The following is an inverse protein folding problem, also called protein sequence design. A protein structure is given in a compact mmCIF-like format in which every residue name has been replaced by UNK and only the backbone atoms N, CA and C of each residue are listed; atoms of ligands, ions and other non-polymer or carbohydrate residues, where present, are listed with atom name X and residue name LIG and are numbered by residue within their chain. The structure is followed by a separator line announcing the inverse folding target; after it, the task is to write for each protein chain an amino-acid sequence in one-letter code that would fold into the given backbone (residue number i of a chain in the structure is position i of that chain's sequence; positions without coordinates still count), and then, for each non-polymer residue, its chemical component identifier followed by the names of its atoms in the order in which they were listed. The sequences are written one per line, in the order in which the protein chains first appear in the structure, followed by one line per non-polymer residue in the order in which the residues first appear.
data_IF_721077292877
#
_entry.id   IF_721077292877
#
_cell.length_a   1.000
_cell.length_b   1.000
_cell.length_c   1.000
_cell.angle_alpha   90.00
_cell.angle_beta   90.00
_cell.angle_gamma   90.00
#
_symmetry.space_group_name_H-M   'P 1'
#
loop_
_entity.id
_entity.type
_entity.pdbx_description
1 polymer ?
#
# COMPACT_ATOMS: atom_id res chain seq x y z
N UNK A 1 21.09 56.85 23.27
CA UNK A 1 20.59 56.56 22.54
C UNK A 1 21.10 55.36 22.16
N UNK A 2 20.11 53.74 21.96
CA UNK A 2 20.64 52.35 21.36
C UNK A 2 19.97 51.56 22.45
N UNK A 3 18.87 51.36 22.30
CA UNK A 3 18.04 50.57 22.71
C UNK A 3 17.79 49.39 21.56
N UNK A 4 17.90 47.99 21.29
CA UNK A 4 17.78 47.35 20.44
C UNK A 4 18.07 45.78 20.39
N UNK A 5 18.19 45.10 21.64
CA UNK A 5 17.93 43.82 21.40
C UNK A 5 16.56 43.58 21.29
N UNK A 6 16.83 42.90 20.31
CA UNK A 6 15.69 41.86 19.69
C UNK A 6 15.92 40.71 19.99
N UNK A 7 15.71 40.64 21.31
CA UNK A 7 15.60 38.93 22.20
C UNK A 7 14.12 39.02 22.30
N UNK A 8 13.70 37.72 21.18
CA UNK A 8 12.54 36.99 21.27
C UNK A 8 13.20 35.90 22.48
N UNK A 9 12.42 36.57 23.68
CA UNK A 9 12.24 35.69 25.08
C UNK A 9 11.00 34.97 24.41
N UNK A 10 11.03 33.70 24.06
CA UNK A 10 9.95 32.57 24.07
C UNK A 10 9.29 32.33 25.64
N UNK A 11 8.36 32.76 25.58
CA UNK A 11 7.64 32.84 27.10
C UNK A 11 6.88 31.65 26.86
N UNK A 12 7.09 30.86 27.39
CA UNK A 12 7.06 28.87 27.57
C UNK A 12 5.25 29.07 28.09
N UNK A 13 4.47 30.11 28.61
CA UNK A 13 3.25 30.63 28.54
C UNK A 13 2.40 30.70 27.10
N UNK A 14 3.20 30.87 26.32
CA UNK A 14 2.40 31.09 24.52
C UNK A 14 1.56 29.58 24.40
N UNK A 15 0.94 29.50 24.15
CA UNK A 15 -0.38 28.22 23.92
C UNK A 15 0.23 27.45 22.35
N UNK A 16 1.18 28.93 21.47
CA UNK A 16 1.53 28.21 20.44
C UNK A 16 3.10 27.70 20.61
N UNK A 17 3.81 27.42 22.03
CA UNK A 17 5.06 26.76 21.93
C UNK A 17 4.60 25.51 22.86
N UNK A 18 3.73 25.39 23.62
CA UNK A 18 2.94 23.98 24.27
C UNK A 18 2.66 23.01 23.04
N UNK A 19 1.49 24.05 21.99
CA UNK A 19 1.32 23.26 20.43
C UNK A 19 2.80 22.27 19.76
N UNK A 20 3.59 23.36 19.61
CA UNK A 20 4.89 23.16 18.90
C UNK A 20 5.95 21.76 19.79
N UNK A 21 5.74 21.67 21.32
CA UNK A 21 6.02 20.66 21.78
C UNK A 21 5.31 19.33 21.43
N UNK A 22 4.07 19.85 21.87
CA UNK A 22 3.18 18.44 21.66
C UNK A 22 2.98 18.16 20.07
N UNK A 23 3.08 18.57 18.82
CA UNK A 23 3.59 18.40 17.59
C UNK A 23 4.58 17.21 17.35
N UNK A 24 5.60 17.79 18.14
CA UNK A 24 6.77 17.03 17.97
C UNK A 24 6.97 15.55 18.70
N UNK A 25 6.10 16.10 20.23
CA UNK A 25 6.44 14.64 20.74
C UNK A 25 5.09 13.53 20.21
N UNK A 26 4.14 14.25 20.06
CA UNK A 26 3.22 12.78 19.05
C UNK A 26 3.75 12.78 17.97
N UNK A 27 4.28 13.26 16.96
CA UNK A 27 5.49 12.87 15.72
C UNK A 27 6.36 11.85 16.38
N UNK A 28 7.30 12.10 17.06
CA UNK A 28 8.28 11.07 17.88
C UNK A 28 7.27 9.65 17.84
N UNK A 29 6.42 9.71 18.65
CA UNK A 29 5.82 8.87 19.41
C UNK A 29 5.15 8.03 18.36
N UNK A 30 4.42 8.67 17.13
CA UNK A 30 3.65 7.89 16.25
C UNK A 30 4.66 7.57 15.41
N UNK A 31 6.00 7.95 14.86
CA UNK A 31 6.69 7.74 14.46
C UNK A 31 7.24 5.84 14.19
N UNK A 32 7.59 5.89 15.62
CA UNK A 32 8.64 5.01 16.35
C UNK A 32 7.49 3.95 16.85
N UNK A 33 6.17 4.21 16.82
CA UNK A 33 5.46 3.12 17.01
C UNK A 33 5.14 2.32 15.78
N UNK A 34 4.90 3.50 14.67
CA UNK A 34 4.49 3.32 13.65
C UNK A 34 5.22 2.86 12.53
N UNK A 35 6.57 2.62 13.10
CA UNK A 35 7.47 1.98 12.64
C UNK A 35 7.63 0.87 12.50
N UNK A 36 7.44 0.28 14.20
CA UNK A 36 7.45 -0.70 14.45
C UNK A 36 6.40 -1.74 14.24
N UNK A 37 5.62 -1.25 13.96
CA UNK A 37 4.25 -1.75 13.19
C UNK A 37 4.02 -2.10 11.99
N UNK A 38 4.61 -0.69 10.98
CA UNK A 38 4.73 -1.52 9.70
C UNK A 38 5.67 -1.91 9.01
N UNK A 39 6.79 -2.10 10.10
CA UNK A 39 7.75 -3.12 10.00
C UNK A 39 7.94 -3.91 9.93
N UNK A 40 7.01 -4.03 10.99
CA UNK A 40 6.16 -5.70 11.71
C UNK A 40 5.55 -6.69 10.53
N UNK A 41 4.30 -5.92 9.82
CA UNK A 41 3.64 -5.90 9.32
C UNK A 41 4.32 -6.46 8.13
N UNK A 42 4.86 -5.63 7.44
CA UNK A 42 5.58 -5.95 6.17
C UNK A 42 6.53 -7.29 6.36
N UNK A 43 7.70 -7.27 7.08
CA UNK A 43 8.08 -8.25 7.24
C UNK A 43 7.57 -9.48 7.86
N UNK A 44 6.33 -9.87 8.59
CA UNK A 44 5.54 -10.74 8.81
C UNK A 44 5.29 -11.67 7.53
N UNK A 45 4.57 -10.62 6.77
CA UNK A 45 4.08 -11.20 4.92
C UNK A 45 5.17 -11.92 4.53
N UNK A 46 6.60 -10.85 4.37
CA UNK A 46 7.38 -11.88 3.71
C UNK A 46 7.85 -13.04 3.83
N UNK A 47 8.13 -12.99 5.68
CA UNK A 47 8.88 -14.38 5.83
C UNK A 47 7.66 -15.57 5.99
N UNK A 48 6.51 -15.17 6.38
CA UNK A 48 5.15 -16.32 6.12
C UNK A 48 4.94 -16.61 4.63
N UNK A 49 4.87 -15.75 3.66
CA UNK A 49 5.10 -16.16 2.45
C UNK A 49 6.25 -16.72 1.64
N UNK A 50 7.41 -16.44 2.21
CA UNK A 50 8.41 -16.98 2.11
C UNK A 50 8.86 -18.44 2.04
N UNK A 51 8.39 -18.94 3.25
CA UNK A 51 8.17 -20.40 3.88
C UNK A 51 7.07 -21.09 3.15
N UNK A 52 5.56 -20.44 2.92
CA UNK A 52 4.59 -21.14 1.91
C UNK A 52 5.45 -21.39 0.77
N UNK A 53 6.31 -20.36 0.07
CA UNK A 53 6.60 -21.30 -1.73
C UNK A 53 7.57 -21.86 -1.24
N UNK A 54 8.34 -21.81 -0.10
CA UNK A 54 9.39 -23.41 -0.07
C UNK A 54 8.50 -24.70 -0.05
N UNK A 55 7.17 -24.78 0.48
CA UNK A 55 6.15 -25.32 0.67
C UNK A 55 5.44 -26.00 -0.60
N UNK A 56 5.14 -25.13 -1.38
CA UNK A 56 4.79 -24.93 -2.71
C UNK A 56 5.53 -25.72 -3.57
N UNK A 57 6.99 -25.54 -3.57
CA UNK A 57 7.54 -25.89 -4.61
C UNK A 57 7.72 -27.79 -4.45
N UNK A 58 7.91 -28.09 -3.13
CA UNK A 58 7.26 -29.48 -2.66
C UNK A 58 6.39 -31.04 -3.26
N UNK A 59 5.28 -30.07 -3.67
CA UNK A 59 3.99 -30.57 -3.98
C UNK A 59 3.32 -29.95 -5.47
N UNK A 60 2.46 -31.18 -5.66
CA UNK A 60 1.80 -30.47 -7.36
C UNK A 60 1.40 -29.39 -7.00
N UNK A 61 2.17 -28.07 -8.10
CA UNK A 61 1.72 -26.33 -7.78
C UNK A 61 0.09 -26.35 -7.32
N UNK A 62 -0.95 -26.91 -8.03
CA UNK A 62 -2.20 -27.00 -7.55
C UNK A 62 -2.96 -27.54 -6.24
N UNK A 63 -2.52 -28.53 -5.95
CA UNK A 63 -2.84 -28.71 -4.47
C UNK A 63 -2.50 -27.87 -3.12
N UNK A 64 -0.54 -27.49 -3.54
CA UNK A 64 -0.27 -26.70 -2.57
C UNK A 64 -1.11 -25.33 -2.50
N UNK A 65 -1.73 -24.16 -3.43
CA UNK A 65 -2.21 -23.43 -3.72
C UNK A 65 -3.44 -24.00 -2.97
N UNK A 66 -4.13 -24.42 -3.68
CA UNK A 66 -5.44 -25.04 -3.00
C UNK A 66 -5.52 -25.10 -1.13
N UNK A 67 -4.61 -25.77 -0.66
CA UNK A 67 -4.33 -25.74 0.36
C UNK A 67 -3.69 -24.73 1.38
N UNK A 68 -2.85 -23.71 0.95
CA UNK A 68 -2.90 -22.67 1.52
C UNK A 68 -3.96 -21.53 1.32
N UNK A 69 -4.44 -21.19 -0.15
CA UNK A 69 -5.52 -20.60 0.00
C UNK A 69 -6.75 -20.95 0.89
N UNK A 70 -7.10 -22.52 1.06
CA UNK A 70 -7.90 -22.68 2.14
C UNK A 70 -7.73 -22.44 3.61
N UNK A 71 -6.53 -22.72 3.74
CA UNK A 71 -6.05 -22.11 5.28
C UNK A 71 -6.29 -20.74 5.50
N UNK A 72 -5.59 -19.70 4.63
CA UNK A 72 -5.99 -18.32 4.76
C UNK A 72 -7.19 -17.89 4.64
N UNK A 73 -8.36 -18.34 3.87
CA UNK A 73 -9.63 -18.31 3.70
C UNK A 73 -10.56 -18.39 5.06
N UNK A 74 -10.05 -19.54 5.77
CA UNK A 74 -10.61 -19.91 7.08
C UNK A 74 -10.47 -19.03 8.02
N UNK A 75 -8.98 -18.89 8.19
CA UNK A 75 -8.36 -18.13 9.45
C UNK A 75 -9.27 -16.30 8.82
N UNK A 76 -9.38 -15.81 7.33
CA UNK A 76 -10.34 -14.61 7.28
C UNK A 76 -11.57 -14.72 7.36
N UNK A 77 -12.23 -16.14 7.18
CA UNK A 77 -13.93 -16.25 7.59
C UNK A 77 -14.20 -16.06 8.94
N UNK A 78 -12.76 -16.57 9.67
CA UNK A 78 -12.89 -16.99 11.29
C UNK A 78 -12.89 -15.08 11.94
N UNK A 79 -12.25 -14.53 11.22
CA UNK A 79 -11.51 -13.49 11.74
C UNK A 79 -12.91 -12.13 11.46
N UNK A 80 -13.69 -12.57 10.00
CA UNK A 80 -15.01 -11.89 10.10
C UNK A 80 -15.57 -12.47 10.83
N UNK A 81 -16.10 -13.45 11.55
CA UNK A 81 -17.04 -13.61 12.72
C UNK A 81 -17.02 -12.98 13.98
N UNK A 82 -15.55 -12.84 13.59
CA UNK A 82 -15.20 -12.23 15.05
C UNK A 82 -15.22 -10.51 14.96
N UNK A 83 -15.15 -9.83 13.87
CA UNK A 83 -15.64 -8.89 13.81
C UNK A 83 -17.35 -8.64 13.68
N UNK A 84 -18.42 -9.89 13.87
CA UNK A 84 -19.70 -9.75 14.05
C UNK A 84 -20.58 -9.32 12.75
N UNK A 85 -20.03 -9.80 11.72
CA UNK A 85 -20.12 -9.82 10.40
C UNK A 85 -20.30 -8.89 9.74
N UNK A 86 -19.97 -7.51 10.37
CA UNK A 86 -19.45 -6.25 9.76
C UNK A 86 -18.64 -6.19 8.76
N UNK A 87 -18.70 -5.59 7.54
CA UNK A 87 -17.64 -5.44 6.76
C UNK A 87 -16.13 -4.91 7.18
N UNK A 88 -15.00 -5.76 6.52
CA UNK A 88 -13.50 -5.21 6.54
C UNK A 88 -13.60 -3.53 6.56
N UNK A 89 -12.74 -2.81 7.23
CA UNK A 89 -12.05 -1.45 7.34
C UNK A 89 -10.97 -1.28 6.43
N UNK A 90 -10.90 -0.23 5.50
CA UNK A 90 -9.91 0.06 4.81
C UNK A 90 -9.72 2.06 4.80
N UNK A 91 -8.87 2.48 3.03
CA UNK A 91 -8.28 3.58 3.87
C UNK A 91 -9.77 4.86 3.39
N UNK A 92 -11.14 4.13 2.89
CA UNK A 92 -11.80 5.09 3.08
C UNK A 92 -12.07 5.33 4.10
N UNK A 93 -12.51 4.23 5.12
CA UNK A 93 -13.07 4.65 6.82
C UNK A 93 -11.90 4.86 6.79
N UNK A 94 -10.49 5.25 6.86
CA UNK A 94 -9.43 6.10 7.71
C UNK A 94 -9.85 7.61 7.02
N UNK A 95 -9.92 8.13 5.88
CA UNK A 95 -10.56 9.03 5.19
C UNK A 95 -11.48 9.82 6.01
N UNK A 96 -12.85 8.95 6.07
CA UNK A 96 -14.10 9.16 6.84
C UNK A 96 -13.73 9.31 8.41
N UNK A 97 -13.04 8.85 9.05
CA UNK A 97 -12.05 9.20 10.45
C UNK A 97 -11.60 10.79 10.86
N UNK A 98 -10.71 10.87 9.77
CA UNK A 98 -10.13 11.87 9.79
C UNK A 98 -11.11 12.94 9.57
N UNK A 99 -11.64 13.12 9.41
CA UNK A 99 -13.31 14.17 8.94
C UNK A 99 -14.18 14.26 9.92
N UNK A 100 -14.31 13.71 10.90
CA UNK A 100 -15.36 13.46 11.55
C UNK A 100 -15.06 13.89 13.12
N UNK A 101 -15.96 14.84 13.34
CA UNK A 101 -15.68 15.63 14.63
C UNK A 101 -15.98 15.19 15.99
N UNK A 102 -16.48 14.13 16.00
CA UNK A 102 -16.41 12.79 16.87
C UNK A 102 -16.08 11.32 16.95
N UNK A 103 -15.00 10.69 17.85
CA UNK A 103 -14.08 10.02 17.27
C UNK A 103 -15.37 8.68 17.58
N UNK A 104 -15.56 8.24 15.88
CA UNK A 104 -17.02 6.84 15.54
C UNK A 104 -16.22 5.71 15.48
N UNK A 105 -14.42 5.81 15.72
CA UNK A 105 -13.65 4.55 15.62
C UNK A 105 -14.14 3.60 16.46
N UNK A 106 -14.09 2.32 15.52
CA UNK A 106 -14.20 0.72 16.37
C UNK A 106 -12.85 0.18 15.70
N UNK A 107 -11.92 0.69 17.37
CA UNK A 107 -10.48 0.27 17.35
C UNK A 107 -10.79 -1.37 16.83
N UNK A 108 -11.57 -2.36 17.29
CA UNK A 108 -11.42 -3.74 17.80
C UNK A 108 -11.77 -3.67 16.15
N UNK A 109 -12.24 -3.78 15.65
CA UNK A 109 -12.77 -3.93 13.85
C UNK A 109 -11.52 -3.34 13.17
N UNK A 110 -10.78 -2.57 13.68
CA UNK A 110 -9.90 -1.97 12.62
C UNK A 110 -8.84 -2.95 12.32
N UNK A 111 -8.17 -3.32 13.95
CA UNK A 111 -7.16 -4.04 14.57
C UNK A 111 -7.83 -5.55 13.66
N UNK A 112 -9.04 -5.72 13.46
CA UNK A 112 -9.15 -7.35 12.63
C UNK A 112 -9.03 -7.22 11.33
N UNK A 113 -9.28 -6.11 10.79
CA UNK A 113 -9.44 -5.68 9.15
C UNK A 113 -8.47 -5.49 8.52
N UNK A 114 -6.91 -5.04 9.62
CA UNK A 114 -5.79 -5.61 9.44
C UNK A 114 -5.19 -6.58 9.37
N UNK A 115 -5.55 -7.22 10.73
CA UNK A 115 -4.65 -8.95 10.71
C UNK A 115 -5.48 -9.54 9.47
N UNK A 116 -6.26 -9.25 8.94
CA UNK A 116 -7.14 -10.08 7.42
C UNK A 116 -6.57 -10.01 6.44
N UNK A 117 -6.10 -9.20 6.51
CA UNK A 117 -5.55 -8.23 5.39
C UNK A 117 -4.00 -9.05 5.44
N UNK A 118 -3.80 -8.70 6.56
CA UNK A 118 -1.77 -9.21 7.16
C UNK A 118 -1.83 -11.36 6.31
N UNK A 119 -3.06 -11.30 6.93
CA UNK A 119 -3.25 -13.34 6.94
C UNK A 119 -3.32 -13.64 4.90
N UNK A 120 -4.53 -12.30 4.80
CA UNK A 120 -4.80 -12.63 3.11
C UNK A 120 -3.24 -12.12 1.92
N UNK A 121 -2.53 -11.46 2.50
CA UNK A 121 -1.30 -11.20 1.51
C UNK A 121 -0.34 -12.34 2.36
N UNK A 122 -0.27 -12.48 3.25
CA UNK A 122 0.71 -14.05 4.00
C UNK A 122 0.73 -15.24 3.52
N UNK A 123 -0.81 -15.21 2.98
CA UNK A 123 -1.10 -16.39 2.77
C UNK A 123 -1.80 -16.52 1.15
N UNK A 124 -0.84 -15.42 0.67
CA UNK A 124 -0.85 -15.97 -1.15
C UNK A 124 -1.30 -15.22 -2.31
N UNK A 125 -2.72 -14.58 -1.28
CA UNK A 125 -3.67 -14.31 -2.36
C UNK A 125 -3.40 -12.72 -2.83
N UNK A 126 -3.53 -12.59 -3.77
CA UNK A 126 -3.19 -11.38 -4.89
C UNK A 126 -3.98 -10.37 -4.16
N UNK A 127 -3.52 -9.32 -3.22
CA UNK A 127 -3.67 -8.29 -2.18
C UNK A 127 -2.70 -7.15 -2.00
N UNK A 128 -2.96 -6.19 -1.93
CA UNK A 128 -1.96 -5.35 -1.55
C UNK A 128 -1.98 -4.65 0.36
N UNK A 129 -0.90 -4.46 0.82
CA UNK A 129 -0.22 -4.38 1.69
C UNK A 129 -0.58 -2.47 2.20
N UNK A 130 -0.46 -2.10 1.46
CA UNK A 130 -0.51 -0.47 1.57
C UNK A 130 -1.95 0.11 2.55
N UNK A 131 -3.13 -0.50 1.90
CA UNK A 131 -3.95 0.47 2.58
C UNK A 131 -4.28 -0.26 4.05
N UNK A 132 -4.79 -1.50 3.99
CA UNK A 132 -4.12 -2.01 5.57
C UNK A 132 -3.64 -1.39 5.91
N UNK A 133 -2.21 -1.28 5.67
CA UNK A 133 -0.96 -0.40 6.68
C UNK A 133 -1.69 1.02 7.12
N UNK A 134 -2.57 1.88 5.95
CA UNK A 134 -2.81 3.25 6.04
C UNK A 134 -3.68 3.14 7.18
N UNK A 135 -4.69 1.90 7.41
CA UNK A 135 -5.78 2.00 8.46
C UNK A 135 -5.33 1.26 9.53
N UNK A 136 -4.23 0.71 9.46
CA UNK A 136 -3.62 0.37 11.11
C UNK A 136 -2.83 1.55 11.29
N UNK A 137 -1.95 2.15 10.65
CA UNK A 137 -1.50 3.44 10.83
C UNK A 137 -2.69 4.57 11.85
N UNK A 138 -3.99 4.46 10.68
CA UNK A 138 -4.92 5.27 11.41
C UNK A 138 -5.36 4.87 12.89
N UNK A 139 -5.69 3.56 12.98
CA UNK A 139 -6.24 2.91 14.31
C UNK A 139 -5.08 3.12 15.69
N UNK A 140 -3.61 2.76 15.25
CA UNK A 140 -3.15 3.12 15.83
C UNK A 140 -2.60 4.26 16.61
N UNK A 141 -2.74 5.85 15.49
CA UNK A 141 -3.14 7.30 15.75
C UNK A 141 -4.16 7.42 16.78
N UNK A 142 -5.68 7.03 16.51
CA UNK A 142 -6.66 7.28 17.53
C UNK A 142 -6.65 6.24 18.68
N UNK A 143 -5.99 5.43 18.35
CA UNK A 143 -6.19 4.62 19.91
C UNK A 143 -4.89 5.02 21.01
N UNK A 144 -3.58 6.08 20.24
CA UNK A 144 -2.75 6.97 20.97
C UNK A 144 -3.29 8.46 21.69
N UNK A 145 -4.35 8.81 20.69
CA UNK A 145 -5.31 10.09 21.00
C UNK A 145 -6.17 10.10 22.13
N UNK A 146 -6.74 9.02 22.83
CA UNK A 146 -7.60 8.16 23.52
C UNK A 146 -6.60 8.41 25.02
N UNK A 147 -5.66 7.84 24.53
CA UNK A 147 -4.46 7.87 25.90
C UNK A 147 -3.84 9.37 26.07
N UNK A 148 -3.25 10.04 25.30
CA UNK A 148 -2.76 11.19 25.30
C UNK A 148 -3.49 12.33 24.30
N UNK A 149 -3.72 13.50 25.01
CA UNK A 149 -4.34 14.57 24.83
C UNK A 149 -3.35 15.79 24.78
N UNK A 150 -2.40 16.01 23.68
CA UNK A 150 -1.52 16.74 23.80
C UNK A 150 -2.33 18.53 23.27
N UNK A 151 -3.55 18.64 23.18
CA UNK A 151 -4.79 19.59 22.26
C UNK A 151 -4.67 19.27 20.98
N UNK A 152 -3.85 18.42 20.56
CA UNK A 152 -4.21 18.41 18.97
C UNK A 152 -5.81 17.65 18.56
N UNK A 153 -5.71 18.18 17.69
CA UNK A 153 -7.02 17.14 17.17
C UNK A 153 -7.08 15.67 16.15
N UNK A 154 -8.14 14.70 16.42
CA UNK A 154 -7.93 13.46 15.91
C UNK A 154 -7.39 13.34 14.22
N UNK A 155 -7.20 14.10 13.82
CA UNK A 155 -7.12 14.28 12.39
C UNK A 155 -5.27 14.38 12.05
N UNK A 156 -4.92 14.94 13.46
CA UNK A 156 -3.62 15.43 13.38
C UNK A 156 -2.74 14.00 13.94
N UNK A 157 -3.15 12.81 15.02
CA UNK A 157 -3.26 11.41 14.90
C UNK A 157 -3.44 10.56 13.58
N UNK A 158 -4.48 10.68 13.42
CA UNK A 158 -4.54 10.07 12.31
C UNK A 158 -3.38 10.08 11.03
N UNK A 159 -3.67 11.61 10.61
CA UNK A 159 -2.67 11.53 9.61
C UNK A 159 -1.16 11.73 9.70
N UNK A 160 -0.15 11.46 11.40
CA UNK A 160 0.58 11.05 12.03
C UNK A 160 0.94 9.36 11.90
N UNK A 161 0.08 9.15 12.34
CA UNK A 161 0.01 7.35 12.07
C UNK A 161 0.30 7.23 10.64
N UNK A 162 -0.72 7.39 9.73
CA UNK A 162 -0.60 7.35 8.73
C UNK A 162 0.66 7.45 7.60
N UNK A 163 1.27 8.86 7.96
CA UNK A 163 2.42 9.14 7.42
C UNK A 163 3.37 8.55 8.34
N UNK A 164 3.50 7.95 9.31
CA UNK A 164 4.39 6.91 9.76
C UNK A 164 4.54 5.59 9.14
N UNK A 165 2.86 4.75 9.00
CA UNK A 165 2.85 3.51 8.13
C UNK A 165 3.38 3.55 6.62
N UNK A 166 3.17 4.59 6.22
CA UNK A 166 3.58 4.89 4.82
C UNK A 166 5.64 5.20 4.79
N UNK A 167 5.67 5.99 5.39
CA UNK A 167 7.21 6.12 5.68
C UNK A 167 7.74 4.93 5.31
N UNK A 168 7.66 4.16 6.90
CA UNK A 168 8.83 2.69 6.71
C UNK A 168 7.76 1.79 6.09
N UNK A 169 6.83 1.79 5.04
CA UNK A 169 6.34 0.87 4.35
C UNK A 169 6.82 0.79 3.36
N UNK A 170 7.17 1.89 2.92
CA UNK A 170 7.74 1.97 1.03
C UNK A 170 9.47 3.14 1.46
N UNK A 171 9.73 2.93 3.04
CA UNK A 171 11.22 3.76 3.02
C UNK A 171 11.28 5.27 2.43
N UNK A 172 9.74 5.79 1.98
CA UNK A 172 9.78 7.18 1.33
C UNK A 172 8.94 8.14 2.28
N UNK A 173 10.06 9.07 2.99
CA UNK A 173 9.56 10.31 4.36
C UNK A 173 8.73 11.02 3.51
N UNK A 174 8.88 11.49 2.28
CA UNK A 174 8.37 12.78 1.56
C UNK A 174 7.06 11.73 1.31
N UNK A 175 6.43 10.65 0.30
CA UNK A 175 5.78 10.06 0.08
C UNK A 175 4.79 10.07 1.01
N UNK A 176 4.86 9.46 2.31
CA UNK A 176 4.17 9.32 3.54
C UNK A 176 3.72 10.35 4.16
N UNK A 177 4.50 11.59 4.33
CA UNK A 177 4.45 13.15 4.34
C UNK A 177 2.78 13.68 3.21
N UNK A 178 3.41 13.68 1.97
CA UNK A 178 2.33 13.89 1.24
C UNK A 178 1.11 13.34 0.81
N UNK A 179 1.46 12.06 1.12
CA UNK A 179 -0.08 11.07 0.90
C UNK A 179 -1.05 11.14 2.12
N UNK A 180 -0.23 11.70 3.50
CA UNK A 180 -1.51 11.71 4.62
C UNK A 180 -1.90 13.31 4.26
N UNK A 181 -1.45 13.83 3.82
CA UNK A 181 -1.98 15.40 3.68
C UNK A 181 -3.10 15.30 2.33
N UNK A 182 -2.84 14.88 1.33
CA UNK A 182 -3.57 14.84 -0.04
C UNK A 182 -4.43 13.88 -0.24
N UNK A 183 -3.89 12.86 0.51
CA UNK A 183 -5.24 11.93 0.26
C UNK A 183 -6.33 11.54 1.52
N UNK A 184 -5.90 11.98 3.29
CA UNK A 184 -6.29 11.49 4.06
C UNK A 184 -6.87 12.58 4.68
N UNK A 185 -5.86 13.90 4.69
CA UNK A 185 -6.74 14.87 5.77
C UNK A 185 -7.17 15.85 4.68
N UNK A 186 -6.91 15.86 3.74
CA UNK A 186 -7.32 16.99 2.37
C UNK A 186 -7.21 18.80 3.19
N UNK A 187 -6.21 18.85 4.21
CA UNK A 187 -6.09 19.83 4.38
C UNK A 187 -4.89 20.44 4.80
N UNK A 188 -3.71 21.24 4.57
CA UNK A 188 -2.72 22.11 5.22
C UNK A 188 -3.01 22.94 6.01
N UNK A 189 -2.76 22.56 7.59
CA UNK A 189 -2.87 23.62 8.61
C UNK A 189 -1.08 23.39 9.08
N UNK A 190 -0.57 24.19 9.48
CA UNK A 190 0.80 24.52 10.04
C UNK A 190 1.20 23.57 11.31
N UNK A 191 -0.01 23.15 12.24
CA UNK A 191 0.07 22.29 13.34
C UNK A 191 -0.25 20.94 13.01
N UNK A 192 -1.06 20.43 12.25
CA UNK A 192 -0.78 19.51 11.31
C UNK A 192 0.80 18.55 10.65
N UNK A 193 1.07 20.13 9.53
CA UNK A 193 2.58 19.86 9.09
C UNK A 193 3.41 19.60 9.95
N UNK A 194 3.79 20.07 11.29
CA UNK A 194 4.87 19.51 11.93
C UNK A 194 4.73 18.32 12.42
N UNK A 195 3.41 17.68 13.04
CA UNK A 195 3.27 16.61 13.62
C UNK A 195 3.35 15.55 12.82
N UNK A 196 3.10 15.70 11.79
CA UNK A 196 2.96 14.46 10.61
C UNK A 196 4.62 14.02 9.90
N UNK A 197 4.87 15.42 9.08
CA UNK A 197 6.44 15.53 9.03
C UNK A 197 7.10 15.02 9.83
N UNK A 198 7.29 14.82 11.11
CA UNK A 198 8.27 14.57 12.18
C UNK A 198 7.66 13.18 12.63
N UNK A 199 6.67 12.63 12.45
CA UNK A 199 6.31 10.90 12.22
C UNK A 199 6.80 10.31 11.41
N UNK A 200 6.76 11.19 9.51
CA UNK A 200 6.92 10.37 8.64
C UNK A 200 8.82 10.12 9.01
N UNK A 201 10.16 11.05 9.21
CA UNK A 201 10.78 11.46 9.23
C UNK A 201 11.35 10.40 10.29
N UNK A 202 11.19 10.22 11.58
CA UNK A 202 11.22 9.35 12.56
C UNK A 202 11.14 8.19 12.44
N UNK A 203 9.88 7.72 11.63
CA UNK A 203 9.66 6.52 11.29
C UNK A 203 10.29 6.35 10.27
N UNK A 204 11.12 6.60 9.09
CA UNK A 204 11.79 6.13 8.40
C UNK A 204 13.28 6.05 9.28
N UNK A 205 13.63 6.79 9.60
CA UNK A 205 14.99 6.80 10.78
C UNK A 205 14.99 5.46 10.77
N UNK A 206 14.36 5.45 12.22
CA UNK A 206 13.46 4.04 12.92
C UNK A 206 13.52 2.73 12.03
N UNK A 207 13.25 2.80 11.12
CA UNK A 207 12.89 2.00 10.20
C UNK A 207 14.37 1.24 9.56
N UNK A 208 14.80 2.53 8.71
CA UNK A 208 16.17 2.30 8.50
C UNK A 208 17.38 1.52 9.27
N UNK A 209 16.77 2.24 10.46
CA UNK A 209 18.33 1.64 11.32
C UNK A 209 18.08 0.11 11.99
N UNK A 210 16.98 -0.43 12.51
CA UNK A 210 16.87 -1.35 13.32
C UNK A 210 16.65 -2.37 12.16
N UNK A 211 15.80 -2.03 10.95
CA UNK A 211 15.19 -3.24 10.03
C UNK A 211 16.27 -3.19 8.69
N UNK A 212 17.22 -1.86 9.06
CA UNK A 212 17.99 -1.58 7.42
C UNK A 212 17.04 -1.77 6.11
N UNK A 213 16.13 -1.09 6.02
CA UNK A 213 15.22 -1.04 5.37
C UNK A 213 15.77 -0.66 3.97
N UNK A 214 16.04 -1.31 2.87
CA UNK A 214 16.71 -1.10 1.44
C UNK A 214 15.27 -0.07 1.09
N UNK A 215 15.98 0.82 0.28
CA UNK A 215 15.29 1.47 -0.27
C UNK A 215 13.85 0.24 -1.62
N UNK A 216 12.82 0.59 -1.24
CA UNK A 216 11.91 -0.46 -1.89
C UNK A 216 12.66 -1.02 -3.40
N UNK A 217 12.85 0.35 -4.13
CA UNK A 217 13.56 0.63 -5.16
C UNK A 217 15.13 1.33 -5.56
N UNK A 218 15.97 0.12 -5.80
CA UNK A 218 17.36 1.35 -5.82
C UNK A 218 17.67 1.06 -7.36
N UNK A 219 17.90 1.92 -7.86
CA UNK A 219 18.11 2.46 -9.16
C UNK A 219 19.65 2.49 -9.90
N UNK A 220 19.60 2.16 -11.03
CA UNK A 220 21.11 2.84 -11.48
C UNK A 220 20.66 4.16 -12.05
N UNK A 221 21.73 4.77 -11.98
CA UNK A 221 21.87 6.51 -12.77
C UNK A 221 21.54 5.84 -14.00
N UNK A 222 20.74 6.62 -14.75
CA UNK A 222 20.54 6.43 -16.68
C UNK A 222 21.15 7.32 -17.65
N UNK A 223 21.79 7.12 -17.89
CA UNK A 223 21.37 8.71 -18.93
C UNK A 223 20.72 8.44 -19.97
N UNK A 224 19.83 9.61 -20.51
CA UNK A 224 18.65 9.73 -21.58
C UNK A 224 18.50 10.74 -21.91
N UNK A 225 18.49 11.02 -23.40
CA UNK A 225 17.71 12.17 -23.72
C UNK A 225 16.41 12.33 -22.99
N UNK A 226 16.21 13.93 -22.28
CA UNK A 226 15.43 14.01 -21.37
C UNK A 226 13.89 14.83 -22.47
N UNK A 227 14.44 14.89 -23.19
CA UNK A 227 13.06 15.41 -24.37
C UNK A 227 12.12 14.26 -25.19
N UNK A 228 13.00 13.28 -25.44
CA UNK A 228 12.65 11.50 -26.32
C UNK A 228 11.27 11.25 -25.01
N UNK A 229 12.41 10.92 -23.55
CA UNK A 229 11.78 10.40 -22.26
C UNK A 229 10.55 11.25 -22.32
N UNK A 230 10.27 12.66 -21.76
CA UNK A 230 9.25 13.20 -21.88
C UNK A 230 8.78 13.23 -22.68
N UNK A 231 8.71 13.08 -24.47
CA UNK A 231 7.37 12.83 -25.57
C UNK A 231 7.59 11.99 -25.08
N UNK A 232 7.66 10.17 -25.30
CA UNK A 232 7.27 9.45 -24.70
C UNK A 232 6.20 8.85 -23.77
N UNK A 233 6.80 9.23 -22.52
CA UNK A 233 5.81 9.55 -21.43
C UNK A 233 4.84 9.97 -21.56
N UNK A 234 4.60 11.25 -22.28
CA UNK A 234 3.27 11.80 -22.84
C UNK A 234 2.67 10.97 -23.80
N UNK A 235 3.15 10.73 -24.91
CA UNK A 235 2.45 9.63 -25.41
C UNK A 235 1.93 8.54 -24.88
N UNK A 236 2.51 7.84 -23.63
CA UNK A 236 2.46 6.73 -23.03
C UNK A 236 1.05 6.80 -22.01
N UNK A 237 0.96 8.42 -21.63
CA UNK A 237 -0.26 8.32 -20.77
C UNK A 237 -1.45 8.16 -20.89
N UNK A 238 -2.08 8.14 -22.21
CA UNK A 238 -3.54 6.97 -22.24
C UNK A 238 -3.47 5.90 -22.34
N UNK A 239 -2.10 5.02 -22.40
CA UNK A 239 -2.17 3.82 -22.48
C UNK A 239 -1.95 3.08 -21.02
N UNK A 240 -1.21 4.28 -20.19
CA UNK A 240 -1.67 4.31 -18.52
C UNK A 240 -3.03 4.47 -17.57
N UNK A 241 -3.48 5.29 -18.82
CA UNK A 241 -4.53 5.49 -18.32
C UNK A 241 -5.62 4.08 -18.58
N UNK A 242 -5.78 4.14 -20.18
CA UNK A 242 -6.86 2.50 -19.90
C UNK A 242 -6.49 1.39 -18.82
N UNK A 243 -5.31 1.28 -18.78
CA UNK A 243 -4.58 0.05 -17.99
C UNK A 243 -5.18 0.77 -16.52
N UNK A 244 -5.23 1.65 -15.88
CA UNK A 244 -5.54 1.85 -14.83
C UNK A 244 -7.38 1.83 -14.70
N UNK A 245 -7.73 2.52 -15.75
CA UNK A 245 -9.07 2.56 -15.53
C UNK A 245 -9.98 1.21 -15.98
N UNK A 246 -9.09 0.04 -16.70
CA UNK A 246 -9.52 -1.33 -17.12
C UNK A 246 -9.51 -1.90 -15.40
N UNK A 247 -8.37 -1.91 -14.83
CA UNK A 247 -8.56 -2.73 -13.40
C UNK A 247 -9.29 -2.09 -12.36
N UNK A 248 -9.59 -0.73 -12.69
CA UNK A 248 -10.67 -0.52 -11.72
C UNK A 248 -12.25 -0.86 -11.93
N UNK A 249 -12.78 -0.85 -13.45
CA UNK A 249 -13.56 -1.18 -13.93
C UNK A 249 -13.81 -3.08 -13.23
N UNK A 250 -12.69 -3.91 -14.01
CA UNK A 250 -12.67 -5.11 -13.52
C UNK A 250 -12.97 -5.22 -12.45
N UNK A 251 -12.58 -4.76 -11.27
CA UNK A 251 -12.48 -4.84 -9.21
C UNK A 251 -14.20 -4.29 -9.10
N UNK A 252 -14.11 -3.27 -10.05
CA UNK A 252 -15.49 -2.76 -9.46
C UNK A 252 -17.37 -4.26 -10.08
N UNK A 253 -17.00 -4.57 -11.03
CA UNK A 253 -17.23 -5.63 -12.35
C UNK A 253 -17.63 -7.02 -11.34
N UNK A 254 -16.50 -7.48 -10.92
CA UNK A 254 -16.39 -8.89 -9.64
C UNK A 254 -16.84 -8.61 -8.13
N UNK A 255 -16.72 -7.20 -7.89
CA UNK A 255 -17.76 -6.91 -6.76
C UNK A 255 -19.57 -6.86 -7.13
N UNK A 256 -19.66 -6.42 -7.86
CA UNK A 256 -20.88 -6.66 -8.63
C UNK A 256 -21.37 -8.41 -8.91
N UNK A 257 -20.51 -9.26 -9.66
CA UNK A 257 -21.03 -10.29 -9.61
C UNK A 257 -20.50 -11.36 -8.29
N UNK A 258 -19.53 -10.91 -7.35
CA UNK A 258 -19.42 -11.93 -6.08
C UNK A 258 -20.84 -11.69 -5.27
N UNK A 259 -21.25 -10.20 -5.40
CA UNK A 259 -22.63 -10.19 -5.02
C UNK A 259 -24.43 -11.09 -5.46
N UNK A 260 -23.89 -11.03 -6.55
CA UNK A 260 -24.86 -12.20 -7.25
C UNK A 260 -25.23 -13.51 -6.77
N UNK A 261 -23.66 -13.99 -6.32
CA UNK A 261 -23.37 -15.48 -4.57
C UNK A 261 -23.86 -14.92 -3.94
N UNK A 262 -25.04 -15.73 -3.38
CA UNK A 262 -25.91 -15.41 -1.94
C UNK A 262 -25.15 -16.05 -0.85
N UNK A 263 -24.39 -17.65 -1.18
CA UNK A 263 -24.45 -18.12 -0.20
C UNK A 263 -22.42 -17.84 -0.50
N UNK A 264 -22.00 -17.32 1.10
CA UNK A 264 -20.76 -17.04 1.41
C UNK A 264 -19.61 -18.04 1.33
N UNK A 265 -20.35 -18.93 1.60
CA UNK A 265 -19.33 -20.37 1.36
C UNK A 265 -18.65 -20.40 0.12
N UNK A 266 -19.87 -20.47 -0.85
CA UNK A 266 -19.81 -20.55 -2.26
C UNK A 266 -18.64 -19.87 -2.71
N UNK A 267 -19.19 -18.47 -2.26
CA UNK A 267 -18.24 -17.08 -2.88
C UNK A 267 -16.71 -17.54 -2.77
N UNK A 268 -15.95 -17.86 -1.42
CA UNK A 268 -15.38 -18.44 -1.04
C UNK A 268 -14.44 -19.05 -1.52
N UNK A 269 -14.87 -20.61 -2.40
CA UNK A 269 -14.87 -21.54 -2.70
C UNK A 269 -14.24 -21.25 -4.11
N UNK A 270 -15.24 -20.06 -4.68
CA UNK A 270 -14.78 -20.23 -6.39
C UNK A 270 -13.45 -18.95 -6.05
N UNK A 271 -13.32 -18.45 -4.74
CA UNK A 271 -12.00 -17.27 -4.96
C UNK A 271 -10.78 -18.55 -4.59
N UNK A 272 -11.05 -19.60 -3.85
CA UNK A 272 -9.54 -20.12 -3.97
C UNK A 272 -9.32 -21.08 -4.89
N UNK A 273 -10.47 -21.45 -6.19
CA UNK A 273 -10.22 -22.38 -6.86
C UNK A 273 -9.75 -21.52 -7.89
N UNK A 274 -10.38 -20.47 -8.11
CA UNK A 274 -9.80 -19.59 -9.78
C UNK A 274 -8.50 -18.73 -9.38
N UNK A 275 -8.21 -18.68 -8.03
CA UNK A 275 -6.42 -18.07 -7.68
C UNK A 275 -5.58 -19.46 -7.63
N UNK A 276 -5.94 -20.46 -7.11
CA UNK A 276 -5.22 -21.94 -6.88
C UNK A 276 -5.29 -22.33 -8.83
N UNK A 277 -5.98 -21.96 -9.74
CA UNK A 277 -5.66 -22.07 -11.35
C UNK A 277 -4.48 -21.00 -11.33
N UNK A 278 -5.06 -19.93 -11.33
CA UNK A 278 -4.33 -18.93 -11.43
C UNK A 278 -3.48 -19.19 -11.62
N UNK A 279 -2.46 -19.29 -9.84
CA UNK A 279 -1.43 -18.96 -9.23
C UNK A 279 -0.48 -20.76 -9.72
N UNK A 280 -1.42 -21.83 -10.07
CA UNK A 280 -0.75 -23.13 -9.94
C UNK A 280 -0.28 -22.67 -11.76
N UNK A 281 -0.19 -21.95 -12.67
CA UNK A 281 0.66 -21.68 -14.42
C UNK A 281 1.20 -20.47 -14.18
N UNK A 282 0.95 -19.16 -13.01
CA UNK A 282 1.40 -17.54 -13.13
C UNK A 282 1.29 -17.16 -11.96
N UNK A 283 2.62 -17.65 -11.68
CA UNK A 283 2.71 -17.46 -9.74
C UNK A 283 3.20 -16.10 -9.73
N UNK A 284 4.20 -15.74 -10.32
CA UNK A 284 4.64 -14.28 -10.69
C UNK A 284 2.80 -13.28 -10.26
N UNK A 285 1.61 -13.60 -10.44
CA UNK A 285 0.31 -12.48 -10.41
C UNK A 285 0.42 -12.98 -8.63
N UNK A 286 0.25 -14.08 -7.95
CA UNK A 286 -0.02 -13.99 -6.47
C UNK A 286 1.04 -12.99 -6.12
N UNK A 287 0.50 -13.52 -4.23
CA UNK A 287 1.20 -11.91 -3.47
C UNK A 287 1.22 -10.76 -3.35
N UNK A 288 1.93 -10.31 -2.76
CA UNK A 288 1.97 -8.71 -2.93
C UNK A 288 2.60 -8.33 -4.75
N UNK A 289 3.72 -9.37 -5.30
CA UNK A 289 4.03 -8.71 -6.27
C UNK A 289 5.42 -7.98 -6.79
N UNK A 290 5.95 -7.59 -5.74
CA UNK A 290 7.47 -6.87 -5.20
C UNK A 290 8.32 -7.69 -5.84
N UNK A 291 8.56 -9.02 -6.16
CA UNK A 291 9.49 -9.40 -6.49
C UNK A 291 9.36 -9.63 -8.00
N UNK A 292 7.94 -10.05 -8.91
CA UNK A 292 7.57 -9.56 -10.04
C UNK A 292 8.14 -8.31 -10.42
N UNK A 293 7.94 -7.25 -9.70
CA UNK A 293 8.19 -5.72 -10.25
C UNK A 293 9.69 -5.76 -10.56
N UNK A 294 10.21 -6.29 -9.61
CA UNK A 294 11.78 -6.01 -9.51
C UNK A 294 12.16 -7.13 -11.09
N UNK A 295 11.68 -7.87 -11.56
CA UNK A 295 12.48 -8.95 -12.68
C UNK A 295 11.58 -8.15 -13.24
N UNK A 296 10.86 -7.60 -13.64
CA UNK A 296 10.55 -6.74 -14.48
C UNK A 296 11.01 -5.62 -14.59
N UNK A 297 11.67 -4.94 -13.71
CA UNK A 297 12.60 -3.71 -13.83
C UNK A 297 13.92 -4.67 -14.22
N UNK A 298 14.35 -5.80 -14.23
CA UNK A 298 15.70 -6.16 -14.41
C UNK A 298 15.64 -6.92 -16.15
N UNK A 299 14.37 -6.97 -17.14
CA UNK A 299 14.23 -6.95 -17.92
C UNK A 299 13.95 -8.14 -18.34
N UNK A 300 13.94 -9.44 -17.36
CA UNK A 300 13.60 -10.79 -17.33
C UNK A 300 12.73 -11.12 -17.61
N UNK A 301 11.73 -10.68 -18.48
CA UNK A 301 10.35 -11.00 -18.66
C UNK A 301 9.75 -10.70 -20.45
N UNK A 302 10.04 -11.65 -21.24
CA UNK A 302 9.51 -11.66 -22.53
C UNK A 302 8.23 -10.32 -22.68
N UNK A 303 7.90 -9.84 -23.82
CA UNK A 303 6.57 -9.15 -24.39
C UNK A 303 4.83 -10.19 -23.93
N UNK A 304 5.53 -11.38 -24.29
CA UNK A 304 4.04 -12.19 -23.94
C UNK A 304 3.50 -12.77 -22.36
N UNK A 305 5.05 -12.75 -21.88
CA UNK A 305 4.92 -12.89 -20.29
C UNK A 305 4.31 -11.61 -19.45
N UNK A 306 4.46 -10.23 -19.87
CA UNK A 306 4.38 -8.91 -19.77
C UNK A 306 2.72 -9.10 -19.91
N UNK A 307 1.95 -9.07 -20.66
CA UNK A 307 1.15 -9.60 -21.34
C UNK A 307 -0.13 -9.94 -20.17
N UNK A 308 0.77 -11.14 -20.21
CA UNK A 308 -0.35 -12.13 -19.28
C UNK A 308 0.17 -11.95 -17.68
N UNK A 309 1.22 -11.71 -17.24
CA UNK A 309 1.23 -10.83 -15.59
C UNK A 309 0.06 -9.81 -15.43
N UNK A 310 -0.05 -8.72 -16.95
CA UNK A 310 -0.68 -7.93 -16.40
C UNK A 310 -2.37 -8.11 -16.50
N UNK A 311 -2.36 -8.97 -17.25
CA UNK A 311 -4.23 -8.99 -17.30
C UNK A 311 -4.33 -10.37 -16.13
N UNK A 312 -3.81 -11.32 -15.95
CA UNK A 312 -3.96 -12.15 -14.94
C UNK A 312 -3.67 -11.66 -13.37
N UNK A 313 -2.79 -10.53 -13.13
CA UNK A 313 -2.90 -9.80 -11.63
C UNK A 313 -3.92 -9.03 -11.63
N UNK A 314 -4.80 -8.16 -12.60
CA UNK A 314 -5.81 -7.84 -12.40
C UNK A 314 -6.91 -8.65 -12.11
N UNK A 315 -7.00 -9.65 -12.82
CA UNK A 315 -8.03 -10.68 -12.33
C UNK A 315 -7.68 -11.42 -10.87
N UNK A 316 -6.88 -11.65 -11.00
CA UNK A 316 -6.67 -12.06 -9.64
C UNK A 316 -6.59 -11.36 -8.14
N UNK A 317 -6.38 -10.45 -8.19
CA UNK A 317 -6.55 -9.31 -7.74
C UNK A 317 -8.05 -9.41 -7.25
N UNK A 318 -9.16 -9.24 -8.39
CA UNK A 318 -10.30 -8.52 -8.34
C UNK A 318 -11.20 -10.39 -7.45
N UNK A 319 -10.29 -10.93 -7.73
CA UNK A 319 -11.42 -12.51 -7.29
C UNK A 319 -10.86 -12.53 -5.92
N UNK A 320 -9.63 -11.98 -5.62
CA UNK A 320 -8.94 -12.00 -3.82
C UNK A 320 -10.06 -11.33 -2.73
N UNK A 321 -10.22 -10.03 -3.65
CA UNK A 321 -10.93 -8.91 -2.55
C UNK A 321 -12.28 -9.26 -2.71
N UNK A 322 -13.13 -9.90 -3.78
CA UNK A 322 -14.21 -9.81 -3.66
C UNK A 322 -14.94 -11.41 -3.62
N UNK A 323 -13.61 -12.15 -3.53
CA UNK A 323 -14.00 -13.87 -3.52
C UNK A 323 -13.93 -14.36 -2.11
N UNK A 324 -13.84 -13.58 -1.23
CA UNK A 324 -13.34 -13.83 0.10
C UNK A 324 -12.43 -13.79 1.08
N UNK A 325 -11.14 -13.10 0.28
CA UNK A 325 -9.81 -12.20 0.71
C UNK A 325 -9.93 -10.87 1.16
N UNK A 326 -9.18 -10.18 1.93
CA UNK A 326 -9.23 -9.13 2.29
C UNK A 326 -7.88 -8.43 1.78
N UNK A 327 -7.65 -6.85 1.38
CA UNK A 327 -6.61 -6.20 1.14
C UNK A 327 -6.60 -4.79 0.79
N UNK A 328 -5.62 -4.43 0.16
CA UNK A 328 -5.32 -3.26 -0.35
C UNK A 328 -5.78 -3.40 -2.31
N UNK A 329 -5.36 -2.50 -2.84
CA UNK A 329 -5.54 -2.64 -4.37
C UNK A 329 -4.23 -2.09 -4.74
N UNK A 330 -3.15 -1.46 -3.89
CA UNK A 330 -2.11 -0.56 -4.14
C UNK A 330 -0.79 -0.72 -4.69
N UNK A 331 -0.67 -2.67 -4.28
CA UNK A 331 0.66 -3.02 -4.57
C UNK A 331 0.29 -3.99 -5.62
N UNK A 332 -1.29 -4.57 -6.00
CA UNK A 332 -1.20 -4.51 -7.27
C UNK A 332 -1.29 -3.70 -8.17
N UNK A 333 -1.83 -2.80 -8.31
CA UNK A 333 -1.90 -1.27 -9.30
C UNK A 333 -0.67 -1.08 -9.68
N UNK A 334 0.89 -1.03 -8.49
CA UNK A 334 2.29 -0.78 -8.87
C UNK A 334 2.44 -2.28 -10.11
N UNK A 335 2.14 -3.68 -9.79
CA UNK A 335 2.55 -3.83 -10.64
C UNK A 335 1.54 -4.16 -12.01
N UNK A 336 0.94 -3.97 -12.18
CA UNK A 336 -0.17 -3.47 -12.90
C UNK A 336 0.43 -2.23 -13.51
N UNK A 337 1.07 -1.41 -13.42
CA UNK A 337 1.67 -0.27 -14.17
C UNK A 337 3.11 -0.46 -14.43
N UNK A 338 3.91 -1.39 -13.61
CA UNK A 338 5.32 -2.28 -14.06
C UNK A 338 5.25 -2.90 -15.52
N UNK A 339 4.17 -3.16 -15.16
CA UNK A 339 3.81 -4.81 -16.35
C UNK A 339 3.64 -3.55 -17.72
N UNK A 340 2.32 -2.35 -17.56
CA UNK A 340 1.97 -1.67 -18.65
C UNK A 340 3.44 -0.54 -19.05
N UNK A 341 4.04 -0.49 -17.87
CA UNK A 341 5.37 0.41 -18.71
C UNK A 341 6.12 -0.66 -19.56
N UNK A 342 6.76 -1.82 -18.97
CA UNK A 342 7.32 -2.53 -19.83
C UNK A 342 6.79 -3.09 -20.98
N UNK A 343 5.59 -3.23 -21.21
CA UNK A 343 4.74 -3.58 -22.71
C UNK A 343 5.24 -2.40 -23.73
N UNK A 344 4.78 -1.08 -23.11
CA UNK A 344 4.65 0.13 -23.99
C UNK A 344 6.79 0.32 -23.89
N UNK A 345 7.54 -0.22 -23.39
CA UNK A 345 8.81 0.02 -24.23
C UNK A 345 9.48 -1.52 -24.76
N UNK A 346 8.95 -2.73 -24.37
CA UNK A 346 9.12 -3.51 -25.32
C UNK A 346 8.70 -3.15 -26.80
N UNK A 347 6.97 -2.69 -26.74
CA UNK A 347 6.92 -2.79 -28.32
C UNK A 347 7.58 -1.12 -29.13
N UNK A 348 8.13 -0.55 -28.41
CA UNK A 348 9.35 0.55 -28.25
C UNK A 348 9.78 0.15 -29.27
N UNK A 349 11.09 -0.82 -28.69
CA UNK A 349 12.02 -1.66 -28.98
C UNK A 349 12.00 -2.43 -30.06
N UNK A 350 11.00 -3.31 -30.32
CA UNK A 350 10.58 -4.15 -31.62
C UNK A 350 10.28 -3.08 -32.06
N UNK A 351 9.82 -2.12 -32.86
CA UNK A 351 9.43 -0.88 -33.31
C UNK A 351 10.58 -0.32 -34.14
N UNK A 352 12.05 0.01 -33.29
CA UNK A 352 12.84 0.46 -33.58
C UNK A 352 13.03 2.14 -32.99
N UNK A 353 11.95 2.59 -32.52
CA UNK A 353 11.50 3.62 -31.98
C UNK A 353 12.48 4.05 -31.35
N UNK A 354 13.31 3.59 -29.45
CA UNK A 354 14.66 4.05 -29.00
C UNK A 354 15.15 2.65 -28.59
N UNK A 355 16.33 2.75 -27.87
CA UNK A 355 16.78 1.68 -27.17
C UNK A 355 16.04 1.14 -26.10
N UNK A 356 16.59 0.33 -25.17
CA UNK A 356 15.88 0.00 -24.16
C UNK A 356 15.86 0.80 -23.12
N UNK A 357 14.73 1.33 -23.11
CA UNK A 357 14.30 2.27 -22.06
C UNK A 357 13.46 1.81 -20.90
N UNK A 358 13.75 0.33 -20.85
CA UNK A 358 12.29 -0.31 -19.69
C UNK A 358 12.23 0.31 -18.35
N UNK A 359 13.55 0.34 -17.79
CA UNK A 359 13.42 0.89 -16.52
C UNK A 359 12.17 2.25 -16.40
N UNK A 360 12.64 3.16 -17.75
CA UNK A 360 11.89 4.58 -17.30
C UNK A 360 10.87 4.63 -17.34
N UNK A 361 9.95 3.62 -17.98
CA UNK A 361 8.72 3.11 -18.44
C UNK A 361 8.17 2.53 -18.07
N UNK A 362 8.69 1.52 -16.73
CA UNK A 362 8.29 1.11 -15.56
C UNK A 362 7.65 1.98 -14.66
N UNK A 363 8.81 2.79 -14.20
CA UNK A 363 8.52 3.92 -13.47
C UNK A 363 7.75 4.57 -13.56
N UNK A 364 7.39 5.13 -14.79
CA UNK A 364 6.05 5.87 -15.37
C UNK A 364 5.06 5.27 -15.02
N UNK A 365 4.48 4.22 -15.54
CA UNK A 365 3.80 3.46 -15.62
C UNK A 365 3.01 3.18 -14.42
N UNK A 366 3.94 2.45 -13.21
CA UNK A 366 4.10 2.65 -11.76
C UNK A 366 3.50 3.45 -11.47
N UNK A 367 4.29 4.90 -11.48
CA UNK A 367 3.23 6.30 -11.12
C UNK A 367 2.22 6.71 -11.54
N UNK A 368 1.82 6.25 -13.21
CA UNK A 368 0.63 6.74 -13.58
C UNK A 368 -0.29 5.69 -13.13
N UNK A 369 -0.31 4.27 -13.24
CA UNK A 369 -1.43 3.71 -12.72
C UNK A 369 -1.73 3.47 -11.01
N UNK A 370 -1.10 3.71 -10.39
CA UNK A 370 -0.66 3.20 -8.83
C UNK A 370 -1.42 5.12 -8.47
N UNK A 371 -1.04 6.50 -9.09
CA UNK A 371 -1.86 7.88 -8.78
C UNK A 371 -2.72 7.71 -9.06
N UNK A 372 -3.82 6.81 -10.09
CA UNK A 372 -4.77 7.05 -10.68
C UNK A 372 -6.32 6.36 -10.18
N UNK A 373 -5.70 4.59 -9.13
CA UNK A 373 -6.13 4.10 -9.04
C UNK A 373 -6.22 4.54 -6.66
#
# INVERSE_FOLDING_TARGET
MLRGGILLKLDPKTPSVFFFFGSVIVGILMGAIGSLMASMFRYGIDYIYSQQTVMILGFPFLVSYIAVLSMTALIVAYLRKLASGIPFQGIADSIYYAHTATDKTKIKLGFLSTLAAFVSASGGASVGQYGPLVHFGTIIGVSLKRFFNFGLGLDVFIGAGVAAAISSGFGAPIAGLIFAHEVVLRHYSHKSIMAIATASCVSYAFSSMVWKTPQVFDFPILEFDLFEVVLLSFVSGPIYAFSAIFYMQVLLQFAKLSQKISINYIRIIVGIVVLAFIGSFIPEVMGLGTNTVFDIFSGNFALSSLIIIWLFKIIATAVSLNFGFFGGIFSPAILVGASTGAIFSSVLYQLGVTDQMEQIFVICGISAVAGSV
#
